data_IF_266168574546
#
_entry.id   IF_266168574546
#
_cell.length_a   1.000
_cell.length_b   1.000
_cell.length_c   1.000
_cell.angle_alpha   90.00
_cell.angle_beta   90.00
_cell.angle_gamma   90.00
#
_symmetry.space_group_name_H-M   'P 1'
#
loop_
_entity.id
_entity.type
_entity.pdbx_description
1 polymer ?
#
# COMPACT_ATOMS: atom_id res chain seq x y z
N UNK A 1 -18.00 7.69 -9.16
CA UNK A 1 -17.20 6.56 -8.87
C UNK A 1 -16.80 6.00 -7.81
N UNK A 2 -17.32 4.79 -8.05
CA UNK A 2 -17.27 3.95 -7.05
C UNK A 2 -15.87 3.86 -6.47
N UNK A 3 -15.46 3.86 -5.04
CA UNK A 3 -14.53 3.94 -4.34
C UNK A 3 -13.89 2.51 -4.56
N UNK A 4 -12.68 2.20 -4.86
CA UNK A 4 -11.73 0.87 -4.86
C UNK A 4 -10.08 1.23 -4.00
N UNK A 5 -10.13 1.19 -2.76
CA UNK A 5 -9.39 1.46 -2.28
C UNK A 5 -7.94 0.16 -2.12
N UNK A 6 -6.87 0.81 -2.31
CA UNK A 6 -5.58 -0.15 -1.95
C UNK A 6 -4.97 -0.15 -1.20
N UNK A 7 -4.77 -1.21 -0.19
CA UNK A 7 -4.04 -0.79 1.65
C UNK A 7 -2.46 -1.68 1.25
N UNK A 8 -1.72 -1.11 1.43
CA UNK A 8 -0.37 -1.70 1.91
C UNK A 8 0.07 -1.32 2.83
N UNK A 9 0.36 -2.42 3.58
CA UNK A 9 1.69 -2.29 4.65
C UNK A 9 2.73 -2.27 4.51
N UNK A 10 3.57 -1.93 4.64
CA UNK A 10 5.11 -1.96 4.23
C UNK A 10 6.16 -2.61 5.94
N UNK A 11 6.48 -3.67 5.64
CA UNK A 11 7.21 -4.58 6.78
C UNK A 11 8.47 -3.87 7.06
N UNK A 12 8.96 -2.96 6.66
CA UNK A 12 10.28 -2.24 6.45
C UNK A 12 11.79 -3.43 7.50
N UNK A 13 11.35 -4.62 7.36
CA UNK A 13 12.40 -5.43 8.19
C UNK A 13 12.23 -5.63 9.64
N UNK A 14 12.78 -5.27 10.41
CA UNK A 14 12.46 -5.39 12.04
C UNK A 14 12.23 -4.16 12.43
N UNK A 15 11.95 -3.29 11.78
CA UNK A 15 11.29 -1.69 12.29
C UNK A 15 9.72 -1.58 12.33
N UNK A 16 8.98 -2.21 11.55
CA UNK A 16 7.14 -2.58 11.70
C UNK A 16 7.23 -3.83 11.86
N UNK A 17 7.62 -5.01 11.01
CA UNK A 17 7.41 -6.55 11.56
C UNK A 17 7.23 -7.11 12.49
N UNK A 18 8.70 -6.73 13.17
CA UNK A 18 8.62 -7.20 15.03
C UNK A 18 7.96 -6.75 15.78
N UNK A 19 7.50 -5.38 15.76
CA UNK A 19 6.41 -4.62 16.53
C UNK A 19 5.22 -4.56 16.34
N UNK A 20 4.89 -5.25 14.88
CA UNK A 20 3.41 -4.63 14.64
C UNK A 20 3.02 -6.18 14.12
N UNK A 21 1.63 -6.52 14.59
CA UNK A 21 0.89 -7.90 14.55
C UNK A 21 0.12 -7.37 12.59
N UNK A 22 0.85 -7.42 11.72
CA UNK A 22 0.51 -6.95 10.21
C UNK A 22 -0.87 -7.98 9.69
N UNK A 23 -1.25 -9.20 10.54
CA UNK A 23 -1.97 -10.10 9.83
C UNK A 23 -3.31 -9.91 10.50
N UNK A 24 -2.93 -9.57 12.02
CA UNK A 24 -4.24 -8.24 12.24
C UNK A 24 -4.67 -7.51 11.59
N UNK A 25 -4.24 -6.88 11.20
CA UNK A 25 -4.17 -5.75 10.45
C UNK A 25 -4.78 -5.67 9.04
N UNK A 26 -4.30 -6.83 8.19
CA UNK A 26 -5.16 -7.54 7.43
C UNK A 26 -6.23 -8.13 7.59
N UNK A 27 -6.51 -8.81 8.67
CA UNK A 27 -8.10 -9.08 9.10
C UNK A 27 -8.69 -8.16 9.20
N UNK A 28 -8.27 -7.17 9.71
CA UNK A 28 -8.89 -5.92 10.10
C UNK A 28 -9.36 -5.33 9.34
N UNK A 29 -8.55 -4.70 8.46
CA UNK A 29 -8.69 -3.86 7.40
C UNK A 29 -9.54 -4.51 5.89
N UNK A 30 -9.15 -5.46 6.06
CA UNK A 30 -10.38 -6.61 4.38
C UNK A 30 -11.91 -6.44 4.50
N UNK A 31 -12.22 -6.26 5.42
CA UNK A 31 -13.63 -6.73 5.32
C UNK A 31 -14.06 -4.91 5.22
N UNK A 32 -13.38 -3.83 5.48
CA UNK A 32 -14.08 -2.63 5.36
C UNK A 32 -15.09 -2.42 3.54
N UNK A 33 -15.93 -1.57 4.25
CA UNK A 33 -15.98 -1.39 2.56
C UNK A 33 -15.39 -0.43 2.02
N UNK A 34 -15.33 -0.17 0.36
CA UNK A 34 -14.48 0.42 -0.57
C UNK A 34 -13.28 -0.32 -0.62
N UNK A 35 -12.61 -1.13 0.54
CA UNK A 35 -11.59 -2.23 0.26
C UNK A 35 -11.39 -2.67 -0.66
N UNK A 36 -10.53 -3.09 -1.32
CA UNK A 36 -10.88 -3.58 -2.88
C UNK A 36 -9.59 -4.51 -2.77
N UNK A 37 -8.25 -4.23 -1.72
CA UNK A 37 -7.06 -5.31 -2.04
C UNK A 37 -6.38 -4.90 -0.22
N UNK A 38 -5.66 -5.58 0.32
CA UNK A 38 -5.22 -5.05 1.35
C UNK A 38 -3.86 -6.25 1.38
N UNK A 39 -2.61 -5.96 1.14
CA UNK A 39 -1.22 -6.56 0.58
C UNK A 39 -0.19 -6.15 1.87
N UNK A 40 0.29 -7.03 2.05
CA UNK A 40 1.72 -6.80 3.24
C UNK A 40 3.28 -6.70 1.52
N UNK A 41 3.93 -6.15 2.23
CA UNK A 41 5.54 -5.95 1.13
C UNK A 41 5.99 -5.68 1.77
N UNK A 42 7.20 -6.35 1.83
CA UNK A 42 9.07 -6.17 2.24
C UNK A 42 9.55 -4.80 2.69
N UNK A 43 9.38 -4.09 1.37
CA UNK A 43 9.92 -2.82 1.33
C UNK A 43 9.19 -1.90 0.37
N UNK A 44 8.05 -1.10 0.29
CA UNK A 44 7.73 -0.39 -0.68
C UNK A 44 8.20 0.71 -1.24
N UNK A 45 8.90 1.11 -0.57
CA UNK A 45 9.58 2.51 -1.27
C UNK A 45 11.10 2.04 -2.50
N UNK A 46 11.56 0.57 -2.58
CA UNK A 46 12.59 0.46 -3.35
C UNK A 46 11.99 0.28 -4.70
N UNK A 47 12.77 -0.32 -5.71
CA UNK A 47 12.19 -0.08 -6.99
C UNK A 47 11.21 -1.19 -7.10
N UNK A 48 11.74 -2.18 -6.91
CA UNK A 48 10.32 -3.66 -7.08
C UNK A 48 9.30 -3.34 -6.25
N UNK A 49 8.91 -2.78 -4.87
CA UNK A 49 8.26 -2.27 -4.20
C UNK A 49 7.20 -1.13 -5.19
N UNK A 50 7.93 -0.45 -5.53
CA UNK A 50 7.19 0.49 -6.21
C UNK A 50 6.35 0.23 -7.42
N UNK A 51 6.86 -0.82 -8.64
CA UNK A 51 6.57 -1.75 -9.39
C UNK A 51 4.83 -2.67 -8.53
N UNK A 52 5.62 -3.29 -7.99
CA UNK A 52 4.48 -4.23 -7.19
C UNK A 52 3.60 -2.90 -6.96
N UNK A 53 3.06 -1.76 -6.34
CA UNK A 53 2.50 -1.47 -6.07
C UNK A 53 1.86 -0.51 -7.72
N UNK A 54 2.28 -0.08 -8.95
CA UNK A 54 2.37 0.59 -9.96
C UNK A 54 0.87 -0.53 -11.00
N UNK A 55 1.60 -1.99 -10.37
CA UNK A 55 1.01 -3.48 -11.18
C UNK A 55 -0.60 -3.20 -10.15
N UNK A 56 -0.83 -3.53 -9.10
CA UNK A 56 -1.59 -3.41 -8.22
C UNK A 56 -2.43 -2.44 -8.30
N UNK A 57 -2.57 -1.12 -8.50
CA UNK A 57 -3.04 -0.41 -8.98
C UNK A 57 -3.95 -0.76 -10.07
N UNK A 58 -2.84 -0.99 -10.97
CA UNK A 58 -3.47 -0.73 -12.32
C UNK A 58 -4.67 -2.67 -12.72
N UNK A 59 -4.17 -3.66 -11.90
CA UNK A 59 -4.89 -4.75 -11.79
C UNK A 59 -6.24 -5.00 -10.98
N UNK A 60 -6.02 -4.12 -10.08
CA UNK A 60 -7.28 -3.96 -9.20
C UNK A 60 -8.62 -2.76 -9.86
N UNK A 61 -7.36 -1.93 -10.73
CA UNK A 61 -8.89 -0.78 -11.07
C UNK A 61 -8.68 0.08 -10.11
N UNK A 62 -8.05 0.60 -9.12
CA UNK A 62 -7.64 0.96 -7.55
C UNK A 62 -8.19 2.60 -8.33
N UNK A 63 -8.79 3.05 -7.17
CA UNK A 63 -9.17 4.97 -6.86
C UNK A 63 -8.56 5.16 -6.43
N UNK A 64 -8.13 5.17 -4.98
CA UNK A 64 -7.47 5.46 -4.00
C UNK A 64 -6.20 4.58 -3.21
N UNK A 65 -5.34 5.25 -2.63
CA UNK A 65 -4.29 4.51 -2.19
C UNK A 65 -3.78 4.17 -0.89
N UNK A 66 -3.74 3.86 0.26
CA UNK A 66 -3.66 4.05 1.39
C UNK A 66 -2.22 3.20 1.84
N UNK A 67 -1.05 3.59 1.94
CA UNK A 67 -0.32 2.81 2.40
C UNK A 67 0.02 3.33 3.96
N UNK A 68 0.40 1.98 5.02
CA UNK A 68 0.90 2.00 6.04
C UNK A 68 2.15 1.63 6.10
N UNK A 69 2.99 2.86 6.02
CA UNK A 69 4.16 2.60 6.24
C UNK A 69 5.38 3.82 7.31
N UNK A 70 6.53 4.08 6.70
CA UNK A 70 6.94 5.17 7.51
C UNK A 70 6.59 6.92 7.24
N UNK A 71 7.41 7.88 7.86
CA UNK A 71 6.23 9.17 7.76
C UNK A 71 6.04 9.66 6.60
N UNK A 72 5.41 10.09 6.30
CA UNK A 72 5.18 10.56 4.63
C UNK A 72 6.14 11.77 4.50
N UNK A 73 7.05 12.63 5.46
CA UNK A 73 7.72 13.48 5.25
C UNK A 73 8.98 12.84 4.25
N UNK A 74 8.67 11.67 4.24
CA UNK A 74 10.11 10.91 3.53
C UNK A 74 9.58 10.53 2.10
N UNK A 75 8.47 9.64 1.84
CA UNK A 75 8.22 8.71 1.25
C UNK A 75 6.69 9.48 0.21
N UNK A 76 6.42 10.40 0.76
CA UNK A 76 4.96 10.85 0.31
C UNK A 76 5.04 11.08 -0.88
N UNK A 77 6.12 11.69 -1.61
CA UNK A 77 6.99 12.45 -3.20
C UNK A 77 6.68 11.13 -3.79
N UNK A 78 7.41 9.93 -3.30
CA UNK A 78 7.50 8.72 -3.90
C UNK A 78 6.43 7.92 -4.02
N UNK A 79 5.37 7.93 -3.26
CA UNK A 79 4.31 7.12 -3.68
C UNK A 79 3.28 7.65 -4.67
N UNK A 80 3.57 8.88 -4.55
CA UNK A 80 2.34 10.01 -5.44
C UNK A 80 3.16 10.00 -6.69
N UNK A 81 4.22 10.09 -6.67
CA UNK A 81 4.75 9.30 -8.32
C UNK A 81 4.24 8.42 -8.92
N UNK A 82 4.32 6.98 -7.66
CA UNK A 82 3.85 5.97 -8.30
C UNK A 82 2.30 6.09 -8.68
N UNK A 83 1.12 6.81 -8.03
CA UNK A 83 0.00 6.59 -8.49
C UNK A 83 -0.11 7.06 -9.56
N UNK A 84 0.58 8.38 -9.97
CA UNK A 84 0.89 9.20 -11.18
C UNK A 84 1.44 8.40 -12.34
N UNK A 85 2.31 7.60 -12.17
CA UNK A 85 2.49 6.46 -13.21
C UNK A 85 1.93 5.66 -13.52
N UNK A 86 0.99 5.67 -12.58
CA UNK A 86 0.00 4.12 -12.99
C UNK A 86 -1.73 4.66 -13.31
N UNK A 87 -1.90 5.62 -13.66
CA UNK A 87 -2.61 6.71 -14.09
C UNK A 87 -3.75 6.78 -12.86
N UNK A 88 -3.49 6.87 -11.54
CA UNK A 88 -4.10 7.64 -10.48
C UNK A 88 -4.06 8.83 -10.02
#
# INVERSE_FOLDING_TARGET
MEEKIGVYICECGPNIAENVDIDKIIDVVSPLPSVEVVERYRLLCSEDGKKFLKQSIQEHGLTRLVIAACSPKQHESTFMKVCVDAGL
#
